data_IF_768149475000
#
_entry.id   IF_768149475000
#
_cell.length_a   1.000
_cell.length_b   1.000
_cell.length_c   1.000
_cell.angle_alpha   90.00
_cell.angle_beta   90.00
_cell.angle_gamma   90.00
#
_symmetry.space_group_name_H-M   'P 1'
#
loop_
_entity.id
_entity.type
_entity.pdbx_description
1 polymer ?
#
# COMPACT_ATOMS: atom_id res chain seq x y z
N UNK A 1 -1.04 4.79 3.51
CA UNK A 1 -1.37 5.12 2.09
C UNK A 1 -0.03 4.02 1.43
N UNK A 2 -0.57 3.04 1.07
CA UNK A 2 0.36 2.24 0.19
C UNK A 2 0.03 2.63 -1.43
N UNK A 3 1.38 2.63 -1.97
CA UNK A 3 1.31 3.33 -3.20
C UNK A 3 2.53 2.11 -4.45
N UNK A 4 2.69 1.89 -5.21
CA UNK A 4 3.49 1.25 -6.46
C UNK A 4 3.97 2.92 -7.13
N UNK A 5 5.45 2.92 -7.02
CA UNK A 5 5.74 4.01 -8.55
C UNK A 5 6.08 3.39 -9.26
N UNK A 6 5.10 2.43 -9.85
CA UNK A 6 5.65 1.63 -11.09
C UNK A 6 5.16 2.82 -12.38
N UNK A 7 5.69 2.31 -13.54
CA UNK A 7 7.17 1.66 -13.49
C UNK A 7 8.63 1.36 -13.29
N UNK A 8 8.37 2.72 -12.30
CA UNK A 8 10.10 2.92 -12.19
C UNK A 8 10.56 2.15 -10.89
N UNK A 9 9.25 1.52 -10.32
CA UNK A 9 10.34 0.66 -9.06
C UNK A 9 10.41 -0.74 -9.85
N UNK A 10 9.76 -1.39 -10.95
CA UNK A 10 9.94 -2.08 -12.00
C UNK A 10 11.67 -2.30 -12.43
N UNK A 11 12.15 -1.21 -12.21
CA UNK A 11 13.99 -1.12 -12.38
C UNK A 11 14.56 -1.77 -11.21
N UNK A 12 13.76 -2.00 -9.97
CA UNK A 12 14.42 -2.97 -8.73
C UNK A 12 14.30 -3.73 -7.76
N UNK A 13 12.77 -4.26 -8.35
CA UNK A 13 11.85 -5.48 -7.65
C UNK A 13 10.50 -5.43 -8.94
N UNK A 14 10.07 -6.82 -8.97
CA UNK A 14 8.88 -7.26 -9.48
C UNK A 14 7.23 -6.60 -8.80
N UNK A 15 6.87 -6.39 -9.47
CA UNK A 15 5.05 -5.14 -8.74
C UNK A 15 4.82 -6.66 -7.77
N UNK A 16 4.79 -7.91 -7.81
CA UNK A 16 4.34 -9.12 -6.60
C UNK A 16 5.12 -8.96 -5.76
N UNK A 17 6.63 -8.86 -5.92
CA UNK A 17 7.31 -8.06 -4.61
C UNK A 17 7.43 -7.08 -3.50
N UNK A 18 6.93 -6.09 -4.56
CA UNK A 18 6.40 -4.96 -3.93
C UNK A 18 4.90 -5.26 -3.08
N UNK A 19 4.08 -5.61 -3.64
CA UNK A 19 3.27 -6.27 -3.01
C UNK A 19 3.20 -7.10 -2.07
N UNK A 20 4.05 -8.12 -1.90
CA UNK A 20 4.24 -9.12 -0.98
C UNK A 20 5.15 -8.01 0.02
N UNK A 21 6.50 -7.03 0.27
CA UNK A 21 6.85 -6.22 1.26
C UNK A 21 5.58 -5.91 1.92
N UNK A 22 4.58 -5.10 1.17
CA UNK A 22 3.56 -4.44 1.91
C UNK A 22 2.84 -5.77 2.89
N UNK A 23 2.49 -6.14 2.44
CA UNK A 23 1.98 -7.58 3.42
C UNK A 23 2.64 -8.22 4.58
N UNK A 24 4.15 -7.65 4.45
CA UNK A 24 4.94 -8.28 5.19
C UNK A 24 4.60 -6.94 6.23
N UNK A 25 5.33 -6.17 5.80
CA UNK A 25 5.09 -4.56 6.69
C UNK A 25 3.90 -4.49 7.85
N UNK A 26 3.24 -4.81 7.02
CA UNK A 26 1.32 -4.91 7.82
C UNK A 26 1.08 -6.30 8.62
N UNK A 27 2.12 -7.05 9.21
CA UNK A 27 1.67 -8.35 9.18
C UNK A 27 1.04 -8.20 10.84
N UNK A 28 1.35 -7.36 11.40
CA UNK A 28 1.15 -6.60 13.15
C UNK A 28 0.22 -5.60 13.11
N UNK A 29 -0.38 -5.11 11.95
CA UNK A 29 -0.98 -3.84 12.13
C UNK A 29 -2.46 -4.01 12.30
N UNK A 30 -3.10 -3.21 12.88
CA UNK A 30 -4.54 -3.66 13.51
C UNK A 30 -5.46 -3.41 12.64
N UNK A 31 -6.88 -3.91 12.40
CA UNK A 31 -7.92 -3.84 11.44
C UNK A 31 -8.00 -2.53 11.06
N UNK A 32 -8.26 -1.39 11.74
CA UNK A 32 -7.95 0.12 11.12
C UNK A 32 -7.21 0.58 10.89
N UNK A 33 -5.79 0.29 11.31
CA UNK A 33 -3.84 0.46 10.73
C UNK A 33 -4.19 0.15 8.60
N UNK A 34 -4.64 -1.10 9.23
CA UNK A 34 -4.86 -1.80 8.16
C UNK A 34 -5.64 -0.71 7.00
N UNK A 35 -6.96 -0.36 7.07
CA UNK A 35 -8.04 0.04 6.25
C UNK A 35 -6.93 1.10 5.91
N UNK A 36 -7.01 1.87 7.54
CA UNK A 36 -5.63 3.06 6.74
C UNK A 36 -4.86 3.07 6.16
N UNK A 37 -4.20 2.24 5.99
CA UNK A 37 -2.74 2.02 5.37
C UNK A 37 -3.10 1.51 3.43
N UNK A 38 -4.17 0.69 3.47
CA UNK A 38 -4.32 0.08 2.02
C UNK A 38 -5.71 0.99 1.62
N UNK A 39 -6.76 2.05 2.01
CA UNK A 39 -7.90 2.47 1.46
C UNK A 39 -8.01 4.10 2.42
N UNK A 40 -8.40 3.82 3.49
CA UNK A 40 -9.24 4.73 3.75
C UNK A 40 -8.44 6.11 4.14
N UNK A 41 -6.90 5.93 3.81
CA UNK A 41 -5.92 7.43 3.82
C UNK A 41 -6.10 8.06 2.79
N UNK A 42 -6.43 7.22 1.23
CA UNK A 42 -6.57 7.62 -0.61
C UNK A 42 -7.95 8.17 -0.24
N UNK A 43 -9.11 7.90 0.07
CA UNK A 43 -10.15 8.02 0.15
C UNK A 43 -10.30 9.45 0.84
N UNK A 44 -9.70 9.34 1.97
CA UNK A 44 -9.94 10.69 2.72
C UNK A 44 -9.46 12.25 2.04
N UNK A 45 -8.21 11.81 1.78
CA UNK A 45 -6.90 12.78 1.19
C UNK A 45 -7.46 13.20 -0.47
N UNK A 46 -8.04 12.70 -0.53
CA UNK A 46 -8.44 12.53 -2.21
C UNK A 46 -10.20 12.61 -2.61
N UNK A 47 -10.56 12.78 -1.32
CA UNK A 47 -12.39 12.69 -2.14
C UNK A 47 -12.82 11.51 -2.42
N UNK A 48 -12.38 10.67 -2.46
CA UNK A 48 -13.07 9.34 -2.78
C UNK A 48 -14.18 8.54 -2.37
N UNK A 49 -15.25 8.95 -3.02
CA UNK A 49 -16.70 8.31 -2.50
C UNK A 49 -17.70 8.52 -3.32
#
# INVERSE_FOLDING_TARGET
MFESNFPVDKGSYSYVNGWNAFKRLTAHAGPSERDALLRGTVTRAYRLG
#
